data_IF_660017081604
#
_entry.id   IF_660017081604
#
_cell.length_a   1.000
_cell.length_b   1.000
_cell.length_c   1.000
_cell.angle_alpha   90.00
_cell.angle_beta   90.00
_cell.angle_gamma   90.00
#
_symmetry.space_group_name_H-M   'P 1'
#
loop_
_entity.id
_entity.type
_entity.pdbx_description
1 polymer ?
#
# COMPACT_ATOMS: atom_id res chain seq x y z
N UNK A 1 19.88 17.40 10.38
CA UNK A 1 20.09 16.70 11.80
C UNK A 1 19.37 15.53 11.99
N UNK A 2 19.81 14.26 12.10
CA UNK A 2 19.52 13.33 12.98
C UNK A 2 18.25 13.57 13.60
N UNK A 3 16.68 13.09 13.48
CA UNK A 3 15.83 13.52 14.82
C UNK A 3 16.45 12.62 16.02
N UNK A 4 16.72 11.44 16.19
CA UNK A 4 17.26 11.06 17.22
C UNK A 4 17.84 11.19 17.90
N UNK A 5 19.21 11.17 17.40
CA UNK A 5 20.54 12.32 17.90
C UNK A 5 19.94 12.98 18.51
N UNK A 6 19.29 14.26 17.82
CA UNK A 6 19.07 15.21 18.98
C UNK A 6 17.93 15.39 20.17
N UNK A 7 17.17 14.28 19.96
CA UNK A 7 16.21 13.68 20.97
C UNK A 7 17.61 12.88 22.25
N UNK A 8 17.89 11.77 21.58
CA UNK A 8 19.21 11.66 22.91
C UNK A 8 19.70 12.27 23.21
N UNK A 9 20.28 13.82 22.33
CA UNK A 9 21.58 14.89 22.75
C UNK A 9 20.54 15.92 23.91
N UNK A 10 19.01 15.61 23.96
CA UNK A 10 18.29 16.89 25.02
C UNK A 10 17.95 18.19 23.64
N UNK A 11 18.38 18.15 22.59
CA UNK A 11 18.32 19.53 21.75
C UNK A 11 16.75 19.02 21.11
N UNK A 12 15.55 18.58 21.53
CA UNK A 12 14.62 18.39 21.46
C UNK A 12 13.82 17.04 22.26
N UNK A 13 12.57 17.67 22.88
CA UNK A 13 12.09 16.65 23.65
C UNK A 13 11.06 15.36 23.21
N UNK A 14 10.61 15.40 22.11
CA UNK A 14 10.12 14.64 21.45
C UNK A 14 10.24 13.93 19.90
N UNK A 15 10.21 12.91 19.68
CA UNK A 15 10.68 12.52 18.20
C UNK A 15 9.96 11.26 17.95
N UNK A 16 9.53 10.70 16.73
CA UNK A 16 9.15 9.12 16.25
C UNK A 16 10.74 8.36 16.14
N UNK A 17 9.76 7.44 16.67
CA UNK A 17 10.92 6.16 16.80
C UNK A 17 10.52 5.09 15.79
N UNK A 18 11.88 4.55 14.90
CA UNK A 18 11.77 3.63 14.24
C UNK A 18 11.51 2.47 14.46
N UNK A 19 10.56 1.66 13.98
CA UNK A 19 10.03 0.02 14.45
C UNK A 19 11.57 -0.71 15.22
N UNK A 20 12.93 -0.45 14.42
CA UNK A 20 13.81 -1.47 14.71
C UNK A 20 14.92 -1.07 15.84
N UNK A 21 14.20 0.30 16.95
CA UNK A 21 15.22 0.90 17.51
C UNK A 21 13.46 0.95 18.99
N UNK A 22 12.63 0.18 18.95
CA UNK A 22 11.30 0.20 19.57
C UNK A 22 11.86 -0.61 20.69
N UNK A 23 12.06 -1.80 21.07
CA UNK A 23 12.75 -2.56 22.09
C UNK A 23 13.67 -2.07 22.55
N UNK A 24 14.46 -0.94 22.44
CA UNK A 24 15.48 -0.08 22.87
C UNK A 24 15.14 0.76 23.86
N UNK A 25 14.39 1.44 23.42
CA UNK A 25 13.30 2.84 24.25
C UNK A 25 12.71 2.28 25.04
N UNK A 26 11.28 1.01 24.80
CA UNK A 26 10.84 0.65 25.21
C UNK A 26 10.92 0.07 27.05
N UNK A 27 12.04 -0.30 26.77
CA UNK A 27 13.09 -0.65 27.96
C UNK A 27 13.38 0.41 29.22
N UNK A 28 13.63 1.67 28.74
CA UNK A 28 14.42 2.68 29.28
C UNK A 28 13.40 3.67 30.15
N UNK A 29 13.11 3.40 31.46
CA UNK A 29 12.08 4.27 32.58
C UNK A 29 12.12 5.54 32.48
N UNK A 30 13.63 6.41 31.36
CA UNK A 30 13.50 7.62 31.52
C UNK A 30 12.64 8.20 30.46
N UNK A 31 12.43 7.76 29.27
CA UNK A 31 11.55 7.60 28.46
C UNK A 31 10.10 7.03 28.40
N UNK A 32 9.38 8.51 27.75
CA UNK A 32 7.94 8.28 28.12
C UNK A 32 7.69 7.57 26.66
N UNK A 33 6.95 6.31 26.10
CA UNK A 33 6.85 5.82 24.45
C UNK A 33 4.87 6.14 24.64
N UNK A 34 4.96 6.57 23.62
CA UNK A 34 3.61 6.01 23.10
C UNK A 34 3.11 5.77 21.85
N UNK A 35 1.99 4.31 21.79
CA UNK A 35 2.06 4.00 20.30
C UNK A 35 0.61 4.35 20.22
N UNK A 36 0.56 5.13 19.34
CA UNK A 36 -0.49 5.76 18.17
C UNK A 36 -0.77 4.35 16.78
N UNK A 37 -2.04 4.48 16.82
CA UNK A 37 -2.62 3.95 16.20
C UNK A 37 -2.63 5.04 14.36
N UNK A 38 -1.90 4.18 13.65
CA UNK A 38 -1.90 5.40 11.99
C UNK A 38 -2.61 4.84 11.16
N UNK A 39 -3.36 5.79 10.83
CA UNK A 39 -3.81 5.33 9.74
C UNK A 39 -3.02 5.21 7.93
N UNK A 40 -2.23 5.65 8.41
CA UNK A 40 -1.26 4.93 6.95
C UNK A 40 -0.70 4.11 7.29
N UNK A 41 -0.54 3.40 5.75
CA UNK A 41 -0.22 2.00 5.43
C UNK A 41 0.02 2.34 4.00
N UNK A 42 0.12 1.12 3.29
CA UNK A 42 0.70 0.53 2.03
C UNK A 42 -0.55 0.15 0.59
N UNK A 43 -0.14 0.30 -0.33
CA UNK A 43 -1.23 0.09 -1.04
C UNK A 43 -0.21 -0.52 -2.59
N UNK A 44 -0.92 -1.41 -3.69
CA UNK A 44 -0.48 -1.93 -4.62
C UNK A 44 -1.42 -0.90 -5.64
N UNK A 45 -1.09 -0.47 -6.38
CA UNK A 45 -1.44 0.52 -7.91
C UNK A 45 -1.36 -0.61 -8.72
N UNK A 46 -2.54 -0.63 -9.74
CA UNK A 46 -2.11 -1.32 -10.78
C UNK A 46 -3.03 -0.18 -12.09
N UNK A 47 -2.56 0.34 -13.04
CA UNK A 47 -2.58 0.87 -14.16
C UNK A 47 -3.29 -0.09 -15.13
N UNK A 48 -5.13 0.36 -15.49
CA UNK A 48 -5.22 -0.41 -16.66
C UNK A 48 -5.13 0.01 -17.32
N UNK A 49 -5.01 1.55 -18.22
CA UNK A 49 -4.08 1.68 -18.92
C UNK A 49 -3.44 1.14 -19.82
N UNK A 50 -2.54 0.89 -19.11
CA UNK A 50 -1.18 0.03 -19.21
C UNK A 50 -1.20 -1.56 -19.11
N UNK A 51 -2.13 -2.12 -18.40
CA UNK A 51 -2.39 -3.21 -18.41
C UNK A 51 -3.35 -3.78 -17.93
N UNK A 52 -4.40 -3.80 -19.48
CA UNK A 52 -6.15 -3.69 -19.48
C UNK A 52 -6.27 -4.93 -19.05
N UNK A 53 -5.82 -5.93 -19.06
CA UNK A 53 -6.15 -7.12 -19.02
C UNK A 53 -6.79 -7.59 -17.37
N UNK A 54 -5.89 -6.75 -16.26
CA UNK A 54 -5.91 -7.07 -14.84
C UNK A 54 -7.72 -6.64 -14.50
N UNK A 55 -7.99 -5.28 -15.58
CA UNK A 55 -9.91 -5.27 -15.53
C UNK A 55 -10.32 -6.40 -15.03
N UNK A 56 -9.88 -7.77 -15.60
CA UNK A 56 -10.87 -9.25 -15.09
C UNK A 56 -10.00 -9.28 -13.61
N UNK A 57 -11.58 -9.36 -12.83
CA UNK A 57 -11.75 -9.42 -11.10
C UNK A 57 -10.54 -10.76 -11.00
N UNK A 58 -10.61 -11.83 -11.69
CA UNK A 58 -9.79 -13.26 -11.37
C UNK A 58 -8.75 -12.71 -11.08
N UNK A 59 -7.81 -11.42 -12.30
CA UNK A 59 -6.30 -11.22 -12.33
C UNK A 59 -6.20 -10.61 -10.91
N UNK A 60 -6.95 -9.75 -10.41
CA UNK A 60 -6.96 -8.46 -9.15
C UNK A 60 -6.76 -9.59 -8.32
N UNK A 61 -8.21 -10.57 -7.89
CA UNK A 61 -8.00 -11.44 -6.77
C UNK A 61 -6.90 -12.36 -6.89
N UNK A 62 -6.34 -13.13 -7.92
CA UNK A 62 -4.53 -13.19 -8.04
C UNK A 62 -3.60 -12.70 -7.09
N UNK A 63 -3.32 -11.48 -7.87
CA UNK A 63 -2.42 -10.64 -7.30
C UNK A 63 -3.03 -10.39 -5.92
N UNK A 64 -3.99 -10.15 -5.69
CA UNK A 64 -3.96 -10.19 -3.77
C UNK A 64 -3.66 -10.93 -3.50
N UNK A 65 -3.83 -12.59 -4.28
CA UNK A 65 -3.77 -13.65 -3.50
C UNK A 65 -2.55 -14.40 -3.63
N UNK A 66 -1.60 -13.65 -4.21
CA UNK A 66 0.06 -13.57 -4.19
C UNK A 66 1.01 -12.67 -3.58
N UNK A 67 0.38 -12.54 -2.65
CA UNK A 67 1.02 -11.10 -1.78
C UNK A 67 1.06 -11.86 -0.71
N UNK A 68 2.24 -12.17 0.32
CA UNK A 68 2.37 -12.21 1.98
C UNK A 68 1.78 -10.73 2.66
N UNK A 69 1.09 -10.09 2.66
CA UNK A 69 1.07 -9.19 3.40
C UNK A 69 1.32 -9.07 5.10
N UNK A 70 0.90 -10.63 5.36
CA UNK A 70 1.65 -10.87 7.45
C UNK A 70 2.68 -10.95 7.28
N UNK A 71 4.10 -11.05 6.09
CA UNK A 71 5.03 -11.09 5.77
C UNK A 71 5.59 -9.54 5.89
N UNK A 72 4.85 -8.60 5.25
CA UNK A 72 5.03 -7.27 5.15
C UNK A 72 4.97 -6.48 6.65
N UNK A 73 4.31 -7.51 7.86
CA UNK A 73 3.89 -6.60 9.09
C UNK A 73 4.77 -7.13 9.76
N UNK A 74 5.59 -8.23 9.66
CA UNK A 74 6.32 -9.03 10.68
C UNK A 74 7.87 -8.67 10.53
N UNK A 75 8.25 -8.73 8.74
CA UNK A 75 9.30 -8.65 8.53
C UNK A 75 9.74 -7.03 8.45
N UNK A 76 9.27 -6.55 8.12
CA UNK A 76 9.25 -4.85 7.31
C UNK A 76 9.08 -4.18 9.24
N UNK A 77 7.58 -3.75 9.49
CA UNK A 77 7.32 -3.87 10.34
C UNK A 77 7.47 -3.93 12.00
N UNK A 78 8.03 -5.16 12.32
CA UNK A 78 8.79 -5.97 13.31
C UNK A 78 6.79 -6.51 14.29
N UNK A 79 5.84 -6.38 13.68
CA UNK A 79 4.75 -6.82 13.94
C UNK A 79 4.14 -5.38 14.42
N UNK A 80 4.61 -4.29 14.51
CA UNK A 80 4.02 -2.97 14.51
C UNK A 80 3.11 -2.39 13.42
N UNK A 81 2.56 -3.52 13.15
CA UNK A 81 1.21 -3.06 12.36
C UNK A 81 0.21 -4.02 11.93
N UNK A 82 -1.10 -3.88 10.54
CA UNK A 82 -1.88 -4.65 11.18
C UNK A 82 -1.91 -5.00 9.54
N UNK A 83 -2.78 -5.91 9.36
CA UNK A 83 -2.79 -5.92 7.45
C UNK A 83 -4.04 -5.48 7.12
N UNK A 84 -4.08 -4.78 6.16
CA UNK A 84 -5.02 -4.11 5.18
C UNK A 84 -6.09 -4.58 4.80
N UNK A 85 -7.32 -4.31 5.47
CA UNK A 85 -8.58 -4.41 5.02
C UNK A 85 -9.14 -4.66 3.45
N UNK A 86 -9.63 -5.53 2.59
CA UNK A 86 -10.08 -5.30 1.62
C UNK A 86 -11.17 -4.17 0.99
N UNK A 87 -11.63 -4.03 2.17
CA UNK A 87 -13.02 -2.77 2.21
C UNK A 87 -11.97 -1.48 2.60
N UNK A 88 -10.53 -1.31 2.58
CA UNK A 88 -9.48 -0.04 2.23
C UNK A 88 -9.88 0.41 3.42
N UNK A 89 -10.98 0.46 4.23
CA UNK A 89 -11.20 0.91 5.32
C UNK A 89 -10.59 0.48 7.14
N UNK A 90 -9.44 0.82 8.04
CA UNK A 90 -8.98 0.34 8.75
C UNK A 90 -9.79 -0.07 9.39
N UNK A 91 -9.12 -1.07 10.42
CA UNK A 91 -10.20 -2.34 11.13
C UNK A 91 -10.10 -1.32 12.22
N UNK A 92 -11.05 -0.87 13.52
CA UNK A 92 -10.58 -0.21 14.63
C UNK A 92 -11.38 1.43 13.94
N UNK A 93 -12.11 1.41 12.83
CA UNK A 93 -12.56 2.88 12.63
C UNK A 93 -14.23 3.10 12.67
N UNK A 94 -14.79 3.54 12.90
CA UNK A 94 -16.27 3.51 13.33
C UNK A 94 -16.90 3.05 12.09
N UNK A 95 -16.39 3.27 10.88
CA UNK A 95 -16.99 3.23 9.47
C UNK A 95 -16.23 1.78 8.90
N UNK A 96 -15.55 1.14 9.93
CA UNK A 96 -14.70 -0.36 9.62
C UNK A 96 -16.30 -1.24 9.45
N UNK A 97 -16.38 -2.14 7.78
CA UNK A 97 -17.65 -2.79 7.74
C UNK A 97 -16.86 -4.27 8.15
N UNK A 98 -17.43 -5.08 8.79
CA UNK A 98 -16.86 -6.70 9.32
C UNK A 98 -17.45 -7.42 8.36
N UNK A 99 -18.38 -7.41 7.37
CA UNK A 99 -18.90 -8.27 6.33
C UNK A 99 -18.53 -8.15 4.99
N UNK A 100 -17.45 -6.99 5.09
CA UNK A 100 -16.33 -7.14 3.52
C UNK A 100 -15.91 -8.24 3.72
N UNK A 101 -15.88 -8.87 2.37
CA UNK A 101 -15.31 -9.87 1.46
C UNK A 101 -13.81 -9.83 1.91
N UNK A 102 -12.75 -10.32 2.72
CA UNK A 102 -11.63 -10.57 2.83
C UNK A 102 -11.04 -11.49 1.86
N UNK A 103 -9.79 -11.06 0.88
CA UNK A 103 -9.17 -12.12 0.44
C UNK A 103 -7.95 -12.35 1.24
N UNK A 104 -7.88 -13.84 1.14
CA UNK A 104 -6.19 -14.50 2.05
C UNK A 104 -5.32 -14.50 1.19
N UNK A 105 -4.38 -14.38 1.86
CA UNK A 105 -2.83 -14.79 1.28
C UNK A 105 -3.20 -16.38 0.55
N UNK A 106 -2.67 -16.79 -0.58
CA UNK A 106 -3.17 -18.24 -0.92
C UNK A 106 -2.25 -18.00 -2.49
N UNK A 107 -1.02 -18.97 -2.35
CA UNK A 107 -0.02 -18.92 -3.16
C UNK A 107 -0.38 -19.64 -4.55
N UNK A 108 -1.10 -21.07 -3.99
CA UNK A 108 -1.52 -22.11 -5.03
C UNK A 108 -2.67 -21.28 -6.29
N UNK A 109 -3.90 -20.82 -5.38
CA UNK A 109 -4.29 -20.19 -6.06
C UNK A 109 -4.54 -19.15 -7.11
N UNK A 110 -3.31 -17.84 -6.55
CA UNK A 110 -2.65 -16.91 -7.04
C UNK A 110 -1.95 -17.47 -8.37
N UNK A 111 -1.44 -18.95 -8.25
CA UNK A 111 -0.55 -19.59 -9.31
C UNK A 111 -1.17 -20.40 -10.37
N UNK A 112 -2.51 -20.80 -9.94
CA UNK A 112 -3.83 -21.45 -10.91
C UNK A 112 -3.73 -20.18 -11.91
N UNK A 113 -4.07 -19.34 -11.29
CA UNK A 113 -4.81 -17.86 -12.13
C UNK A 113 -3.46 -17.54 -13.31
N UNK A 114 -2.47 -17.23 -12.78
CA UNK A 114 -1.10 -16.98 -13.57
C UNK A 114 -0.42 -18.01 -14.57
N UNK A 115 -0.11 -19.16 -13.83
CA UNK A 115 0.76 -20.09 -14.03
C UNK A 115 0.64 -20.19 -16.36
N UNK A 116 1.61 -20.09 -16.55
CA UNK A 116 2.32 -20.57 -18.28
C UNK A 116 1.33 -19.18 -18.85
N UNK A 117 0.65 -18.42 -18.51
CA UNK A 117 0.33 -17.19 -18.72
C UNK A 117 1.42 -16.04 -19.84
N UNK A 118 2.59 -16.18 -19.00
CA UNK A 118 3.41 -15.22 -19.86
C UNK A 118 3.01 -13.74 -19.42
N UNK A 119 2.69 -13.36 -18.38
CA UNK A 119 2.77 -12.17 -17.39
C UNK A 119 3.96 -11.37 -17.34
N UNK A 120 3.92 -10.60 -17.17
CA UNK A 120 5.46 -9.60 -17.25
C UNK A 120 4.99 -8.01 -16.59
N UNK A 121 5.18 -7.63 -15.76
CA UNK A 121 5.04 -6.32 -15.19
C UNK A 121 6.20 -5.59 -14.48
N UNK A 122 5.85 -4.17 -14.39
CA UNK A 122 7.30 -3.23 -13.74
C UNK A 122 6.28 -2.85 -12.29
N UNK A 123 6.94 -2.96 -11.50
CA UNK A 123 7.28 -2.57 -9.88
C UNK A 123 7.22 -1.15 -9.65
N UNK A 124 6.89 0.15 -9.64
CA UNK A 124 7.31 1.19 -9.18
C UNK A 124 7.34 1.26 -8.00
N UNK A 125 8.59 1.83 -7.19
CA UNK A 125 8.56 1.50 -5.47
C UNK A 125 9.28 3.11 -5.80
N UNK A 126 9.10 3.63 -4.41
CA UNK A 126 10.29 4.32 -3.42
C UNK A 126 11.64 3.62 -3.86
N UNK A 127 12.49 4.51 -3.04
CA UNK A 127 14.53 4.24 -2.94
C UNK A 127 14.55 3.84 -1.55
N UNK A 128 13.50 4.05 -0.48
CA UNK A 128 13.60 4.20 1.14
C UNK A 128 13.49 2.38 1.15
N UNK A 129 14.74 1.83 2.53
CA UNK A 129 14.14 0.72 3.30
C UNK A 129 13.16 -0.21 3.12
N UNK A 130 11.81 0.88 3.43
CA UNK A 130 10.86 0.05 4.06
C UNK A 130 9.93 -0.18 2.37
N UNK A 131 9.62 1.24 1.61
CA UNK A 131 9.51 0.77 -0.10
C UNK A 131 10.00 -0.62 -0.45
N UNK A 132 11.52 -0.73 -0.58
CA UNK A 132 12.12 -1.62 -1.49
C UNK A 132 12.33 -2.99 -0.53
N UNK A 133 11.75 -3.12 0.95
CA UNK A 133 11.81 -4.54 1.66
C UNK A 133 10.04 -5.17 1.04
N UNK A 134 9.12 -3.99 0.95
CA UNK A 134 8.09 -4.72 0.92
C UNK A 134 7.78 -4.72 -0.64
N UNK A 135 8.71 -4.16 -2.13
CA UNK A 135 8.68 -4.19 -3.02
C UNK A 135 9.17 -5.76 -3.66
N UNK A 136 9.99 -5.94 -2.51
CA UNK A 136 10.60 -7.19 -3.02
C UNK A 136 10.01 -8.38 -2.25
N UNK A 137 9.21 -7.84 -1.25
CA UNK A 137 7.78 -9.54 -1.10
C UNK A 137 7.05 -9.49 -1.68
N UNK A 138 6.40 -8.30 -2.45
CA UNK A 138 5.62 -8.27 -3.56
C UNK A 138 6.27 -8.79 -4.77
N UNK A 139 7.23 -9.05 -5.33
CA UNK A 139 8.05 -9.22 -6.16
C UNK A 139 8.37 -10.62 -6.06
N UNK A 140 8.90 -11.49 -5.19
CA UNK A 140 8.77 -12.46 -4.78
C UNK A 140 7.28 -13.47 -4.72
N UNK A 141 6.38 -13.33 -4.29
CA UNK A 141 5.26 -13.80 -4.35
C UNK A 141 4.47 -14.04 -5.71
N UNK A 142 4.56 -12.11 -6.67
CA UNK A 142 4.08 -12.49 -7.79
C UNK A 142 4.42 -13.04 -9.21
N UNK A 143 5.98 -13.28 -8.69
CA UNK A 143 7.08 -14.44 -9.62
C UNK A 143 6.43 -15.76 -8.95
N UNK A 144 6.43 -16.06 -7.87
CA UNK A 144 6.05 -17.49 -7.67
C UNK A 144 4.66 -17.69 -7.87
N UNK A 145 3.76 -16.47 -8.03
CA UNK A 145 2.51 -17.19 -8.83
C UNK A 145 2.57 -16.93 -10.86
N UNK A 146 3.79 -16.77 -10.95
CA UNK A 146 4.12 -17.14 -12.95
C UNK A 146 4.17 -15.61 -13.51
N UNK A 147 3.78 -14.51 -12.61
CA UNK A 147 4.65 -13.10 -13.25
C UNK A 147 5.75 -12.77 -13.13
N UNK A 148 6.32 -12.53 -14.09
CA UNK A 148 7.73 -11.93 -14.28
C UNK A 148 7.52 -10.26 -13.98
N UNK A 149 8.34 -9.70 -12.68
CA UNK A 149 8.51 -8.59 -11.86
C UNK A 149 9.50 -7.83 -11.88
N UNK A 150 9.82 -7.21 -12.25
CA UNK A 150 10.93 -5.86 -12.44
C UNK A 150 10.65 -5.19 -11.74
N UNK A 151 11.60 -5.03 -10.73
CA UNK A 151 11.53 -3.43 -9.57
C UNK A 151 12.20 -2.36 -10.33
N UNK A 152 11.53 -1.27 -10.01
CA UNK A 152 12.03 0.00 -10.34
C UNK A 152 11.74 0.84 -9.62
N UNK A 153 12.82 1.12 -8.36
CA UNK A 153 13.27 1.96 -7.49
C UNK A 153 13.69 3.57 -7.67
N UNK A 154 12.73 4.90 -7.23
CA UNK A 154 13.08 6.00 -7.33
C UNK A 154 13.20 6.49 -5.95
N UNK A 155 13.46 8.36 -6.19
CA UNK A 155 13.50 8.75 -4.73
C UNK A 155 11.75 9.25 -5.01
N UNK A 156 11.11 9.85 -3.83
CA UNK A 156 9.51 10.01 -3.89
C UNK A 156 8.80 10.79 -4.78
N UNK A 157 9.88 12.10 -5.22
CA UNK A 157 10.03 12.87 -6.00
C UNK A 157 9.49 12.87 -7.42
N UNK A 158 10.70 11.90 -7.90
CA UNK A 158 10.29 11.00 -9.11
C UNK A 158 9.35 9.48 -9.45
N UNK A 159 9.44 9.05 -8.25
CA UNK A 159 7.97 8.19 -8.48
C UNK A 159 6.84 9.03 -8.43
N UNK A 160 6.63 9.94 -7.37
CA UNK A 160 5.45 10.49 -7.68
C UNK A 160 4.91 11.56 -8.66
N UNK A 161 5.72 12.28 -9.71
CA UNK A 161 5.98 12.43 -11.08
C UNK A 161 5.64 11.57 -11.85
N UNK A 162 5.73 9.90 -12.21
CA UNK A 162 5.19 9.14 -12.50
C UNK A 162 3.89 8.61 -12.50
N UNK A 163 3.52 8.54 -11.28
CA UNK A 163 2.38 7.97 -11.05
C UNK A 163 1.74 9.18 -11.47
N UNK A 164 1.44 10.54 -11.19
CA UNK A 164 0.59 11.47 -11.54
C UNK A 164 0.91 11.65 -13.20
N UNK A 165 1.30 11.42 -14.09
CA UNK A 165 1.58 11.25 -15.58
C UNK A 165 0.86 9.99 -15.94
N UNK A 166 0.87 9.11 -15.22
CA UNK A 166 0.24 7.33 -15.32
C UNK A 166 1.44 6.26 -15.56
N UNK A 167 3.32 7.28 -15.96
CA UNK A 167 3.62 6.41 -16.05
C UNK A 167 4.17 5.59 -15.56
N UNK A 168 3.79 4.54 -15.32
CA UNK A 168 3.77 3.13 -14.63
C UNK A 168 2.64 1.96 -14.38
N UNK A 169 3.59 0.37 -14.78
CA UNK A 169 2.06 -0.44 -14.43
C UNK A 169 1.64 -1.04 -13.22
N UNK A 170 2.51 -1.11 -12.63
CA UNK A 170 2.15 -1.46 -11.20
C UNK A 170 2.96 -0.35 -10.16
N UNK A 171 2.47 0.52 -9.07
CA UNK A 171 3.02 0.83 -8.12
C UNK A 171 3.16 1.01 -6.64
N UNK A 172 3.96 0.95 -5.80
CA UNK A 172 3.50 0.71 -4.62
C UNK A 172 3.93 2.02 -3.78
N UNK A 173 2.66 2.45 -3.43
CA UNK A 173 2.88 4.14 -2.78
C UNK A 173 2.16 3.61 -1.35
N UNK A 174 2.43 5.03 -0.76
CA UNK A 174 1.85 4.90 0.70
C UNK A 174 0.63 5.23 0.48
N UNK A 175 -0.15 5.05 1.59
CA UNK A 175 -1.47 5.28 1.89
C UNK A 175 -2.07 6.25 3.38
N UNK A 176 -2.55 7.35 3.28
CA UNK A 176 -2.62 8.22 3.88
C UNK A 176 -3.71 8.85 4.32
N UNK A 177 -4.25 9.51 5.78
CA UNK A 177 -5.05 10.60 5.39
C UNK A 177 -6.52 10.01 5.17
N UNK A 178 -6.60 8.99 5.52
CA UNK A 178 -7.76 8.82 6.25
C UNK A 178 -8.71 9.63 6.79
N UNK A 179 -8.06 10.61 8.16
CA UNK A 179 -8.16 11.45 9.03
C UNK A 179 -9.36 10.49 9.32
N UNK A 180 -10.28 11.62 10.15
CA UNK A 180 -11.48 11.56 10.81
C UNK A 180 -12.26 11.42 9.78
N UNK A 181 -12.49 11.62 8.67
CA UNK A 181 -13.57 11.63 7.65
C UNK A 181 -13.76 10.34 6.35
N UNK A 182 -13.68 8.89 6.84
CA UNK A 182 -13.21 7.91 5.67
C UNK A 182 -13.83 8.41 4.66
N UNK A 183 -15.35 8.95 4.70
CA UNK A 183 -16.39 8.95 3.65
C UNK A 183 -16.02 9.89 2.84
N UNK A 184 -15.63 10.72 3.30
CA UNK A 184 -15.07 12.12 1.97
C UNK A 184 -14.16 11.50 1.26
N UNK A 185 -13.06 10.52 1.86
CA UNK A 185 -11.77 10.40 0.93
C UNK A 185 -12.00 8.80 -0.12
N UNK A 186 -13.01 8.43 0.56
CA UNK A 186 -14.29 7.13 0.00
C UNK A 186 -14.50 7.82 -1.66
N UNK A 187 -15.17 8.65 -0.98
CA UNK A 187 -16.00 9.51 -2.19
C UNK A 187 -15.20 10.44 -3.37
N UNK A 188 -13.40 10.65 -2.97
CA UNK A 188 -12.81 11.05 -3.81
C UNK A 188 -11.84 9.96 -4.52
N UNK A 189 -11.71 8.59 -3.87
CA UNK A 189 -11.25 7.36 -4.91
C UNK A 189 -12.04 6.99 -5.97
N UNK A 190 -13.48 6.61 -5.55
CA UNK A 190 -14.15 6.34 -6.16
C UNK A 190 -15.42 6.77 -7.19
N UNK A 191 -15.45 8.16 -7.02
CA UNK A 191 -16.25 8.58 -7.94
C UNK A 191 -15.32 9.18 -9.27
N UNK A 192 -16.10 9.17 -10.59
CA UNK A 192 -15.92 9.35 -11.92
C UNK A 192 -15.27 10.65 -11.92
N UNK A 193 -15.78 11.88 -10.96
CA UNK A 193 -15.33 12.92 -10.81
C UNK A 193 -14.03 12.96 -10.56
N UNK A 194 -13.23 12.24 -9.85
CA UNK A 194 -11.82 12.10 -9.22
C UNK A 194 -10.86 12.11 -11.05
N UNK A 195 -11.48 11.58 -11.54
CA UNK A 195 -10.54 11.25 -12.88
C UNK A 195 -10.15 13.08 -13.74
N UNK A 196 -11.41 14.11 -13.50
CA UNK A 196 -11.14 15.15 -13.98
C UNK A 196 -10.79 16.02 -12.86
N UNK A 197 -10.86 16.01 -11.90
CA UNK A 197 -10.24 16.76 -10.81
C UNK A 197 -8.22 17.03 -10.50
N UNK A 198 -7.70 16.04 -11.26
CA UNK A 198 -6.48 15.72 -11.15
C UNK A 198 -6.09 16.09 -9.66
N UNK A 199 -6.73 16.03 -8.45
CA UNK A 199 -6.55 15.38 -7.27
C UNK A 199 -5.81 14.52 -6.72
N UNK A 200 -6.26 13.54 -7.37
CA UNK A 200 -5.79 12.63 -6.68
C UNK A 200 -5.39 11.46 -7.70
N UNK A 201 -4.44 11.21 -8.19
CA UNK A 201 -3.73 10.57 -9.13
C UNK A 201 -3.78 8.86 -8.82
N UNK A 202 -4.29 8.42 -7.76
CA UNK A 202 -4.71 7.26 -6.83
C UNK A 202 -5.99 6.73 -6.86
N UNK A 203 -6.79 7.75 -7.36
CA UNK A 203 -8.53 7.45 -7.27
C UNK A 203 -8.93 6.74 -8.57
N UNK A 204 -9.98 5.70 -8.47
CA UNK A 204 -10.34 4.46 -9.42
C UNK A 204 -10.06 5.55 -11.05
N UNK A 205 -11.07 6.27 -11.38
CA UNK A 205 -10.61 7.32 -12.74
C UNK A 205 -9.04 7.05 -13.01
N UNK A 206 -8.69 8.13 -12.18
CA UNK A 206 -6.92 8.06 -12.87
C UNK A 206 -6.08 6.85 -12.81
N UNK A 207 -6.33 5.79 -12.77
CA UNK A 207 -6.28 4.64 -13.10
C UNK A 207 -6.56 3.50 -14.02
N UNK A 208 -7.63 4.01 -14.86
CA UNK A 208 -8.52 3.53 -15.44
C UNK A 208 -9.54 2.42 -15.63
N UNK A 209 -9.75 2.69 -13.74
CA UNK A 209 -11.07 1.85 -14.17
C UNK A 209 -12.31 2.59 -13.62
N UNK A 210 -13.53 1.96 -14.24
CA UNK A 210 -14.79 2.57 -14.29
C UNK A 210 -15.97 2.01 -14.00
N UNK A 211 -16.62 2.35 -13.01
CA UNK A 211 -17.50 1.60 -12.52
C UNK A 211 -19.18 2.29 -11.88
N UNK A 212 -20.03 2.66 -13.25
CA UNK A 212 -20.88 2.88 -12.73
C UNK A 212 -21.86 3.20 -11.10
N UNK A 213 -21.97 1.56 -10.90
CA UNK A 213 -22.57 1.31 -9.73
C UNK A 213 -21.85 2.17 -8.43
N UNK A 214 -21.00 1.82 -8.63
CA UNK A 214 -19.71 2.13 -7.47
C UNK A 214 -19.94 4.08 -7.54
N UNK A 215 -19.83 4.65 -8.44
CA UNK A 215 -19.74 6.08 -8.77
C UNK A 215 -21.04 6.68 -7.94
N UNK A 216 -22.09 5.52 -8.37
CA UNK A 216 -23.69 6.01 -7.68
C UNK A 216 -23.68 6.14 -6.51
N UNK A 217 -23.00 5.34 -5.77
CA UNK A 217 -22.52 5.19 -4.55
C UNK A 217 -21.88 6.22 -3.68
N UNK A 218 -20.59 6.72 -4.45
CA UNK A 218 -20.20 8.00 -4.18
C UNK A 218 -20.36 9.64 -3.56
#
# INVERSE_FOLDING_TARGET
>A
SDPLLAFESGEIDITSLPADLMDTYLNDPSIGVVEKANDMGYKLLINYERCPDFLELALRQGVYAAIDRQSVVDSVFRGAGTVGSAGYVPQGSLYYNENVVQYPYDPEAAHAVFAGKGYSVTLLCGDDGDDLAIAEIIRNGLTAAGIEVTVEAHDSATRDGRINSGDYEFALVGNGGWGNNPPTYMRTLFSDESKFSGTNPHSMGAIGYSNAEMAALA
#
